data_IF_771510306572
#
_entry.id   IF_771510306572
#
_cell.length_a   1.000
_cell.length_b   1.000
_cell.length_c   1.000
_cell.angle_alpha   90.00
_cell.angle_beta   90.00
_cell.angle_gamma   90.00
#
_symmetry.space_group_name_H-M   'P 1'
#
loop_
_entity.id
_entity.type
_entity.pdbx_description
1 polymer ?
#
# COMPACT_ATOMS: atom_id res chain seq x y z
N UNK A 1 13.78 -1.24 6.25
CA UNK A 1 13.07 -2.49 6.02
C UNK A 1 13.22 -3.86 5.99
N UNK A 2 13.20 -4.92 6.45
CA UNK A 2 13.71 -6.23 5.72
C UNK A 2 12.59 -6.47 5.03
N UNK A 3 13.05 -6.24 4.09
CA UNK A 3 11.82 -6.62 2.38
C UNK A 3 11.49 -7.65 2.17
N UNK A 4 9.95 -8.30 2.24
CA UNK A 4 9.69 -8.89 1.77
C UNK A 4 9.29 -10.20 2.94
N UNK A 5 9.24 -9.64 4.10
CA UNK A 5 8.76 -10.27 5.38
C UNK A 5 7.10 -10.09 5.31
N UNK A 6 6.65 -10.88 6.51
CA UNK A 6 5.64 -10.92 6.66
C UNK A 6 4.11 -9.83 6.29
N UNK A 7 4.83 -8.35 6.56
CA UNK A 7 4.56 -7.55 6.33
C UNK A 7 3.87 -7.17 5.15
N UNK A 8 4.85 -7.02 4.13
CA UNK A 8 4.80 -6.91 2.87
C UNK A 8 4.36 -7.47 2.42
N UNK A 9 4.02 -8.62 2.55
CA UNK A 9 2.98 -10.09 1.96
C UNK A 9 1.78 -9.66 2.23
N UNK A 10 1.08 -9.38 3.46
CA UNK A 10 -0.03 -8.52 3.85
C UNK A 10 -0.10 -7.23 2.54
N UNK A 11 0.46 -6.14 2.72
CA UNK A 11 0.92 -4.98 1.90
C UNK A 11 0.20 -5.42 0.59
N UNK A 12 1.29 -6.13 -0.23
CA UNK A 12 0.87 -6.63 -1.76
C UNK A 12 -0.33 -7.61 -1.72
N UNK A 13 -0.52 -8.22 -0.77
CA UNK A 13 -1.74 -8.58 -0.50
C UNK A 13 -2.97 -7.91 -0.73
N UNK A 14 -3.01 -7.42 0.00
CA UNK A 14 -4.00 -6.64 0.32
C UNK A 14 -4.44 -5.38 -0.92
N UNK A 15 -3.29 -4.88 -1.14
CA UNK A 15 -2.93 -4.27 -2.44
C UNK A 15 -3.77 -5.12 -4.10
N UNK A 16 -3.27 -5.85 -4.06
CA UNK A 16 -3.37 -6.52 -5.73
C UNK A 16 -4.66 -6.88 -5.45
N UNK A 17 -5.47 -7.36 -3.78
CA UNK A 17 -6.74 -8.15 -4.49
C UNK A 17 -7.61 -6.68 -3.91
N UNK A 18 -7.10 -5.59 -3.64
CA UNK A 18 -8.17 -4.16 -3.99
C UNK A 18 -7.97 -3.77 -5.37
N UNK A 19 -6.75 -4.10 -6.28
CA UNK A 19 -6.83 -3.66 -8.01
C UNK A 19 -7.60 -4.38 -8.49
N UNK A 20 -7.47 -5.59 -7.96
CA UNK A 20 -8.84 -7.16 -8.83
C UNK A 20 -10.49 -6.77 -8.26
N UNK A 21 -10.67 -5.94 -7.07
CA UNK A 21 -11.70 -5.69 -6.69
C UNK A 21 -12.56 -4.39 -7.51
N UNK A 22 -11.65 -3.41 -7.98
CA UNK A 22 -12.14 -1.91 -8.85
C UNK A 22 -11.95 -2.30 -9.72
N UNK A 23 -10.65 -2.64 -10.74
CA UNK A 23 -10.45 -2.64 -11.66
C UNK A 23 -11.02 -3.79 -12.98
N UNK A 24 -11.15 -3.07 -14.10
CA UNK A 24 -11.96 -3.53 -15.16
C UNK A 24 -10.95 -3.25 -16.19
N UNK A 25 -10.32 -2.32 -16.75
CA UNK A 25 -9.37 -2.09 -17.33
C UNK A 25 -8.09 -0.89 -16.89
N UNK A 26 -8.39 0.33 -16.61
CA UNK A 26 -7.05 1.33 -16.13
C UNK A 26 -7.29 1.28 -14.70
N UNK A 27 -6.82 1.92 -13.87
CA UNK A 27 -6.57 2.13 -12.28
C UNK A 27 -5.64 3.69 -12.41
N UNK A 28 -5.85 4.30 -11.04
CA UNK A 28 -4.87 5.37 -10.51
C UNK A 28 -4.62 4.83 -9.72
N UNK A 29 -3.11 4.97 -9.22
CA UNK A 29 -1.99 4.53 -8.31
C UNK A 29 -1.75 5.90 -8.08
N UNK A 30 -2.15 5.97 -6.35
CA UNK A 30 -1.28 7.03 -5.23
C UNK A 30 -0.46 6.25 -4.78
N UNK A 31 1.04 6.41 -4.59
CA UNK A 31 1.82 5.84 -3.56
C UNK A 31 2.64 6.58 -2.75
N UNK A 32 2.44 6.51 -1.67
CA UNK A 32 3.13 7.97 -0.69
C UNK A 32 4.31 6.94 -0.19
N UNK A 33 4.61 6.11 -0.28
CA UNK A 33 6.48 5.26 -0.05
C UNK A 33 6.63 4.43 -1.76
N UNK A 34 6.93 4.71 -2.80
CA UNK A 34 6.99 3.93 -3.56
C UNK A 34 8.31 3.11 -4.03
N UNK A 35 9.26 3.11 -2.86
CA UNK A 35 10.48 2.87 -2.63
C UNK A 35 11.00 2.32 -4.52
N UNK A 36 11.98 1.93 -5.00
CA UNK A 36 12.94 1.74 -6.12
C UNK A 36 11.96 0.87 -6.48
N UNK A 37 12.04 0.54 -8.14
CA UNK A 37 10.92 -0.43 -8.71
C UNK A 37 11.35 -1.64 -8.21
N UNK A 38 12.18 -3.00 -8.11
CA UNK A 38 12.81 -3.84 -7.62
C UNK A 38 14.28 -3.24 -6.49
N UNK A 39 14.18 -4.17 -5.56
CA UNK A 39 14.92 -4.14 -4.31
C UNK A 39 16.10 -5.63 -3.83
N UNK A 40 16.91 -5.23 -3.24
CA UNK A 40 17.30 -6.77 -3.11
C UNK A 40 16.63 -6.86 -1.34
N UNK A 41 16.47 -8.31 -1.17
CA UNK A 41 15.79 -8.23 0.08
C UNK A 41 17.14 -8.48 1.22
N UNK A 42 17.09 -7.75 1.77
CA UNK A 42 18.43 -7.66 2.98
C UNK A 42 18.56 -8.92 4.35
N UNK A 43 17.52 -9.97 4.34
CA UNK A 43 17.97 -11.47 4.97
C UNK A 43 16.56 -12.35 4.72
N UNK A 44 17.47 -13.24 4.02
CA UNK A 44 16.58 -14.37 2.97
C UNK A 44 15.82 -15.72 4.94
N UNK A 45 16.54 -15.70 5.40
CA UNK A 45 15.63 -16.77 7.09
C UNK A 45 14.28 -15.48 7.11
N UNK A 46 14.10 -14.26 7.18
CA UNK A 46 12.93 -13.64 7.18
C UNK A 46 12.06 -13.68 6.07
N UNK A 47 12.17 -14.30 5.11
CA UNK A 47 11.71 -14.19 3.54
C UNK A 47 11.12 -15.65 3.26
N UNK A 48 10.92 -16.89 4.26
CA UNK A 48 10.25 -17.73 4.11
C UNK A 48 8.63 -18.15 3.96
N UNK A 49 8.28 -16.95 3.85
CA UNK A 49 6.73 -17.25 3.12
C UNK A 49 6.73 -16.52 1.94
N UNK A 50 7.26 -15.22 1.14
CA UNK A 50 7.81 -15.39 0.21
C UNK A 50 8.19 -16.03 -0.54
N UNK A 51 9.50 -16.95 0.06
CA UNK A 51 10.07 -18.36 -0.77
C UNK A 51 9.13 -19.32 -0.87
N UNK A 52 8.43 -20.03 -0.09
CA UNK A 52 7.24 -20.76 0.13
C UNK A 52 6.05 -20.11 -1.24
N UNK A 53 5.58 -19.26 -1.35
CA UNK A 53 4.39 -18.61 -2.12
C UNK A 53 5.32 -18.66 -3.88
N UNK A 54 6.54 -18.43 -3.56
CA UNK A 54 7.00 -18.10 -5.23
C UNK A 54 7.11 -19.80 -5.53
N UNK A 55 7.94 -20.00 -4.54
CA UNK A 55 8.38 -22.18 -5.32
C UNK A 55 7.13 -23.10 -5.53
N UNK A 56 5.45 -22.51 -4.67
CA UNK A 56 4.78 -23.37 -4.22
C UNK A 56 3.91 -23.65 -6.12
N UNK A 57 3.88 -25.05 -6.13
CA UNK A 57 3.17 -24.59 -7.61
C UNK A 57 1.17 -24.72 -7.31
N UNK A 58 0.92 -24.24 -6.30
CA UNK A 58 -0.54 -24.48 -6.49
C UNK A 58 -0.71 -22.70 -7.74
N UNK A 59 -1.86 -22.81 -8.10
CA UNK A 59 -2.93 -22.15 -8.71
C UNK A 59 -3.31 -20.61 -7.33
N UNK A 60 -2.28 -20.01 -7.61
CA UNK A 60 -2.40 -19.14 -6.29
C UNK A 60 -3.14 -17.63 -6.76
N UNK A 61 -3.98 -16.60 -5.77
CA UNK A 61 -4.31 -15.52 -6.43
C UNK A 61 -3.58 -14.42 -7.08
N UNK A 62 -4.06 -13.55 -7.80
CA UNK A 62 -3.24 -12.43 -8.59
C UNK A 62 -1.80 -12.50 -8.01
N UNK A 63 -2.24 -11.98 -6.96
CA UNK A 63 -0.65 -11.86 -6.10
C UNK A 63 0.18 -12.40 -6.42
N UNK A 64 0.36 -14.07 -6.28
CA UNK A 64 1.33 -14.79 -6.61
C UNK A 64 1.94 -14.64 -8.37
N UNK A 65 0.83 -14.52 -9.30
CA UNK A 65 0.88 -14.31 -10.29
C UNK A 65 1.53 -13.28 -10.30
N UNK A 66 1.31 -11.77 -9.88
CA UNK A 66 2.10 -10.81 -10.04
C UNK A 66 3.53 -10.68 -10.18
N UNK A 67 3.69 -11.40 -8.91
CA UNK A 67 5.47 -12.20 -8.31
C UNK A 67 5.88 -12.53 -9.51
N UNK A 68 5.19 -13.70 -9.76
CA UNK A 68 6.07 -14.53 -10.91
C UNK A 68 6.30 -13.87 -12.34
N UNK A 69 5.15 -13.04 -12.52
CA UNK A 69 5.56 -11.98 -13.96
C UNK A 69 6.43 -11.14 -13.85
N UNK A 70 6.49 -10.72 -12.43
CA UNK A 70 7.50 -9.40 -12.33
C UNK A 70 9.27 -10.97 -12.01
N UNK A 71 9.23 -12.00 -12.04
CA UNK A 71 10.66 -12.84 -11.70
C UNK A 71 10.82 -12.34 -10.42
N UNK A 72 10.13 -12.23 -9.59
CA UNK A 72 9.94 -12.19 -8.36
C UNK A 72 11.06 -13.03 -7.65
N UNK A 73 12.16 -12.09 -6.81
CA UNK A 73 13.14 -13.22 -6.06
C UNK A 73 14.06 -12.64 -5.10
N UNK A 74 14.84 -13.36 -4.03
CA UNK A 74 15.17 -12.21 -3.04
C UNK A 74 16.26 -11.65 -3.58
N UNK A 75 16.69 -11.25 -4.92
CA UNK A 75 17.30 -10.32 -5.12
C UNK A 75 16.59 -9.40 -5.81
N UNK A 76 15.68 -9.39 -6.26
CA UNK A 76 14.55 -8.91 -6.81
C UNK A 76 13.11 -8.43 -6.88
N UNK A 77 12.83 -8.24 -5.74
CA UNK A 77 11.90 -7.72 -4.92
C UNK A 77 11.01 -6.74 -5.52
N UNK A 78 10.20 -6.91 -5.95
CA UNK A 78 9.34 -5.74 -7.04
C UNK A 78 8.47 -4.61 -5.89
N UNK A 79 8.42 -3.05 -6.11
CA UNK A 79 7.18 -2.75 -5.42
C UNK A 79 6.10 -2.69 -5.80
N UNK A 80 5.21 -1.79 -5.30
CA UNK A 80 3.52 -1.83 -5.53
C UNK A 80 3.24 -1.30 -7.06
N UNK A 81 4.10 -0.63 -7.60
CA UNK A 81 3.81 -0.55 -8.67
C UNK A 81 3.86 -1.08 -9.81
N UNK A 82 5.10 -2.00 -9.40
CA UNK A 82 5.51 -2.84 -10.70
C UNK A 82 4.56 -4.37 -10.74
N UNK A 83 4.42 -4.23 -9.44
CA UNK A 83 3.38 -5.82 -9.48
C UNK A 83 1.65 -4.93 -9.84
N UNK A 84 1.27 -3.97 -9.55
CA UNK A 84 0.01 -3.45 -9.92
C UNK A 84 0.29 -4.04 -11.75
N UNK A 85 1.23 -3.07 -12.23
CA UNK A 85 1.09 -3.30 -13.67
C UNK A 85 1.15 -4.41 -14.32
N UNK A 86 1.87 -5.21 -13.52
CA UNK A 86 1.82 -6.67 -14.01
C UNK A 86 0.54 -7.08 -14.10
N UNK A 87 -0.71 -6.42 -13.73
CA UNK A 87 -2.16 -7.30 -13.66
C UNK A 87 -2.94 -6.66 -14.55
N UNK A 88 -2.36 -5.74 -14.48
CA UNK A 88 -3.20 -4.41 -15.52
C UNK A 88 -2.58 -3.75 -16.30
N UNK A 89 -1.44 -4.23 -16.84
CA UNK A 89 -0.49 -3.34 -17.93
C UNK A 89 -0.31 -2.24 -17.59
N UNK A 90 0.99 -1.93 -18.16
CA UNK A 90 1.92 -0.37 -18.36
C UNK A 90 0.71 0.49 -19.11
N UNK A 91 0.34 0.03 -20.25
CA UNK A 91 -0.44 1.50 -20.16
C UNK A 91 -2.20 1.84 -19.96
N UNK A 92 -2.14 0.60 -18.41
CA UNK A 92 -3.60 0.74 -17.57
C UNK A 92 -3.39 1.38 -16.61
N UNK A 93 -1.91 1.92 -16.32
CA UNK A 93 -1.37 2.65 -14.76
C UNK A 93 -1.47 4.00 -15.23
N UNK A 94 -2.27 4.74 -14.17
CA UNK A 94 -2.12 6.25 -14.30
C UNK A 94 -1.27 6.65 -12.70
N UNK A 95 -1.14 7.92 -12.53
CA UNK A 95 -1.23 8.59 -10.88
C UNK A 95 0.50 9.05 -10.32
N UNK A 96 0.82 8.56 -9.13
CA UNK A 96 1.66 9.68 -8.38
C UNK A 96 2.22 8.75 -7.52
N UNK A 97 3.65 8.91 -7.89
CA UNK A 97 4.51 7.76 -7.09
C UNK A 97 5.29 8.76 -6.35
N UNK A 98 5.48 8.84 -4.79
CA UNK A 98 6.44 9.60 -3.74
C UNK A 98 7.12 8.92 -3.29
N UNK A 99 8.81 9.34 -3.36
CA UNK A 99 9.69 9.04 -2.67
C UNK A 99 11.03 10.05 -2.59
N UNK A 100 11.71 9.93 -1.70
CA UNK A 100 12.50 11.31 -0.68
C UNK A 100 13.51 10.87 -0.66
N UNK A 101 14.03 9.05 -1.48
CA UNK A 101 15.18 8.63 -1.80
C UNK A 101 15.97 9.41 -3.07
N UNK A 102 16.41 10.36 -3.17
CA UNK A 102 16.94 10.40 -4.68
C UNK A 102 18.21 9.24 -5.91
N UNK A 103 18.46 8.53 -4.89
CA UNK A 103 18.68 7.35 -6.10
C UNK A 103 17.53 6.24 -6.08
N UNK A 104 16.16 6.17 -5.74
CA UNK A 104 14.96 5.19 -6.02
C UNK A 104 14.52 6.38 -6.81
N UNK A 105 14.03 7.54 -6.64
CA UNK A 105 13.24 8.34 -7.48
C UNK A 105 13.92 8.06 -8.62
N UNK A 106 15.89 8.22 -9.02
CA UNK A 106 16.20 8.09 -10.51
C UNK A 106 15.63 6.83 -11.06
N UNK A 107 16.13 5.73 -10.24
CA UNK A 107 15.35 4.75 -10.93
C UNK A 107 14.23 4.31 -10.91
N UNK A 108 13.02 5.18 -10.30
CA UNK A 108 11.23 5.18 -10.35
C UNK A 108 11.22 6.21 -12.22
N UNK A 109 12.11 6.94 -11.82
CA UNK A 109 11.84 8.12 -13.33
C UNK A 109 12.35 7.14 -14.72
N UNK A 110 13.48 6.42 -14.30
CA UNK A 110 13.77 5.61 -15.79
C UNK A 110 12.99 4.37 -16.21
N UNK A 111 12.60 3.93 -15.02
CA UNK A 111 10.96 2.94 -15.23
C UNK A 111 9.87 2.89 -15.72
N UNK A 112 9.52 4.26 -15.62
CA UNK A 112 7.79 5.10 -15.82
C UNK A 112 7.79 6.13 -16.74
N UNK A 113 8.82 6.31 -17.50
CA UNK A 113 9.24 7.77 -18.08
C UNK A 113 8.24 8.06 -19.11
N UNK A 114 7.97 6.70 -19.75
CA UNK A 114 7.21 6.70 -21.11
C UNK A 114 5.71 5.81 -20.52
N UNK A 115 4.72 6.53 -19.18
CA UNK A 115 4.04 6.31 -18.87
C UNK A 115 3.05 7.21 -17.55
N UNK A 116 1.79 6.91 -17.75
CA UNK A 116 1.09 8.00 -17.24
C UNK A 116 1.33 8.37 -15.34
N UNK A 117 2.52 7.21 -14.93
CA UNK A 117 3.08 7.61 -13.55
C UNK A 117 3.74 8.86 -13.49
N UNK A 118 3.62 9.82 -12.69
CA UNK A 118 4.26 11.02 -12.32
C UNK A 118 5.28 10.08 -10.87
N UNK A 119 6.28 10.47 -11.06
CA UNK A 119 7.11 10.88 -9.68
C UNK A 119 7.32 11.54 -9.08
N UNK A 120 7.41 11.76 -7.92
CA UNK A 120 7.75 12.99 -7.03
C UNK A 120 8.75 12.45 -5.91
N UNK A 121 9.68 13.70 -6.23
CA UNK A 121 11.01 13.13 -5.41
C UNK A 121 10.97 14.44 -4.15
N UNK A 122 9.67 13.77 -3.38
CA UNK A 122 9.64 14.59 -2.22
C UNK A 122 8.68 13.72 -1.40
N UNK A 123 8.65 15.00 -0.42
CA UNK A 123 7.58 14.07 1.21
C UNK A 123 6.25 13.98 0.86
N UNK A 124 5.04 13.05 0.80
CA UNK A 124 3.73 13.00 0.13
C UNK A 124 3.20 13.92 0.77
N UNK A 125 3.30 14.36 2.58
CA UNK A 125 2.65 14.92 2.74
C UNK A 125 2.42 16.76 2.39
N UNK A 126 4.04 16.95 1.60
CA UNK A 126 3.88 17.98 0.80
C UNK A 126 3.52 17.57 -0.44
N UNK A 127 3.40 16.65 -1.11
CA UNK A 127 2.97 16.16 -2.40
C UNK A 127 2.07 15.90 -2.60
N UNK A 128 0.75 15.40 -1.59
CA UNK A 128 -0.53 15.12 -1.52
C UNK A 128 -1.25 16.76 -2.11
N UNK A 129 -1.21 17.72 -1.68
CA UNK A 129 -1.71 19.17 -2.09
C UNK A 129 -1.54 19.38 -3.49
N UNK A 130 -0.46 19.17 -4.05
CA UNK A 130 -0.37 19.14 -5.49
C UNK A 130 -0.98 18.26 -6.40
N UNK A 131 -1.48 16.99 -6.13
CA UNK A 131 -1.44 16.16 -7.25
C UNK A 131 -3.18 16.93 -7.20
N UNK A 132 -3.69 15.87 -8.36
CA UNK A 132 -5.30 16.16 -8.74
C UNK A 132 -5.45 14.51 -8.66
N UNK A 133 -7.23 15.07 -7.98
CA UNK A 133 -7.55 13.58 -8.12
C UNK A 133 -7.91 12.91 -9.42
N UNK A 134 -7.85 11.82 -9.83
CA UNK A 134 -8.27 10.79 -10.99
C UNK A 134 -9.68 10.97 -11.14
N UNK A 135 -10.53 11.29 -12.34
CA UNK A 135 -11.45 11.18 -12.87
C UNK A 135 -12.72 10.32 -12.46
N UNK A 136 -13.80 10.84 -12.45
CA UNK A 136 -15.13 9.89 -11.97
C UNK A 136 -15.03 8.60 -12.37
N UNK A 137 -14.69 8.34 -13.42
CA UNK A 137 -14.76 6.98 -13.84
C UNK A 137 -13.84 5.99 -14.08
N UNK A 138 -12.72 6.62 -13.41
CA UNK A 138 -11.31 5.87 -13.15
C UNK A 138 -10.84 5.56 -11.60
N UNK A 139 -10.81 4.04 -11.68
CA UNK A 139 -10.96 3.05 -10.38
C UNK A 139 -9.18 3.49 -9.81
N UNK A 140 -9.23 3.97 -8.72
CA UNK A 140 -8.19 4.72 -7.39
C UNK A 140 -7.89 3.36 -6.85
N UNK A 141 -6.47 2.96 -6.57
CA UNK A 141 -6.13 2.20 -5.77
C UNK A 141 -5.40 3.73 -4.76
N UNK A 142 -5.41 4.41 -4.05
CA UNK A 142 -4.55 4.92 -2.72
C UNK A 142 -3.89 3.88 -1.75
N UNK A 143 -2.54 4.19 -1.70
CA UNK A 143 -1.58 3.38 -1.18
C UNK A 143 -0.71 3.98 0.08
N UNK A 144 -0.68 3.58 1.19
CA UNK A 144 0.36 4.67 2.58
C UNK A 144 0.98 3.00 3.06
N UNK A 145 2.34 3.32 3.41
CA UNK A 145 3.12 1.69 3.97
C UNK A 145 3.78 2.40 5.00
N UNK A 146 3.68 3.37 5.99
CA UNK A 146 4.55 3.70 6.92
C UNK A 146 5.22 2.57 7.57
N UNK A 147 6.53 2.79 8.39
CA UNK A 147 6.86 2.10 9.45
C UNK A 147 6.40 1.45 10.43
N UNK A 148 5.81 2.69 11.00
CA UNK A 148 4.90 2.64 12.37
C UNK A 148 4.46 4.27 12.39
N UNK A 149 3.23 3.50 13.58
CA UNK A 149 2.23 5.02 13.79
C UNK A 149 2.62 5.50 15.47
N UNK A 150 2.54 6.62 15.68
CA UNK A 150 3.54 6.81 16.42
C UNK A 150 2.25 8.18 17.25
N UNK A 151 2.25 8.46 18.58
CA UNK A 151 1.65 9.82 19.22
C UNK A 151 2.04 11.02 18.81
N UNK A 152 1.46 11.72 18.56
CA UNK A 152 1.89 13.26 17.98
C UNK A 152 3.19 13.50 19.24
N UNK A 153 3.52 13.26 19.85
CA UNK A 153 4.63 13.78 21.57
C UNK A 153 6.17 12.95 20.75
N UNK A 154 5.68 12.13 20.35
CA UNK A 154 7.13 11.68 19.83
C UNK A 154 7.78 11.78 18.67
N UNK A 155 9.71 12.83 18.85
CA UNK A 155 10.52 13.09 17.78
C UNK A 155 10.06 13.72 16.74
N UNK A 156 11.13 13.79 15.78
CA UNK A 156 11.11 14.45 14.26
C UNK A 156 10.54 13.96 13.74
N UNK A 157 9.45 14.33 12.81
CA UNK A 157 8.89 13.61 11.34
C UNK A 157 9.83 13.00 10.46
N UNK A 158 10.05 11.72 10.77
CA UNK A 158 10.56 11.01 9.11
C UNK A 158 9.71 10.65 8.43
N UNK A 159 9.44 10.75 7.15
CA UNK A 159 8.87 10.65 6.27
C UNK A 159 7.83 9.34 5.71
N UNK A 160 9.33 8.66 5.81
CA UNK A 160 9.23 7.26 5.21
C UNK A 160 8.98 5.84 6.26
N UNK A 161 8.78 6.45 7.66
CA UNK A 161 9.34 5.42 8.65
C UNK A 161 7.72 5.94 9.67
N UNK A 162 7.21 7.25 9.40
CA UNK A 162 6.23 7.41 10.68
C UNK A 162 4.91 7.70 10.27
N UNK A 163 4.00 7.55 10.29
CA UNK A 163 2.44 8.14 10.85
C UNK A 163 2.00 8.46 11.71
N UNK A 164 1.11 9.67 12.21
CA UNK A 164 0.83 10.47 13.25
C UNK A 164 -0.72 10.66 13.19
N UNK A 165 -1.73 10.78 14.40
CA UNK A 165 -2.74 11.36 14.16
C UNK A 165 -2.70 12.75 13.34
N UNK A 166 -1.78 13.47 13.18
CA UNK A 166 -1.88 14.88 12.64
C UNK A 166 -1.99 14.57 11.25
N UNK A 167 -0.94 13.67 10.66
CA UNK A 167 -1.22 13.15 9.38
C UNK A 167 -2.65 12.50 8.84
N UNK A 168 -3.02 11.89 9.35
CA UNK A 168 -4.40 11.33 9.42
C UNK A 168 -5.65 12.13 9.12
N UNK A 169 -5.32 13.48 10.12
CA UNK A 169 -6.08 14.86 9.93
C UNK A 169 -5.55 15.51 8.38
N UNK A 170 -4.74 15.34 8.06
CA UNK A 170 -4.27 15.70 6.51
C UNK A 170 -4.59 15.37 5.40
N UNK A 171 -4.74 13.75 5.65
CA UNK A 171 -5.04 12.67 5.01
C UNK A 171 -6.80 12.73 4.71
N UNK A 172 -7.71 13.04 5.76
CA UNK A 172 -8.70 13.35 5.64
C UNK A 172 -9.75 14.45 5.07
N UNK A 173 -8.87 15.42 5.24
CA UNK A 173 -9.01 16.78 4.61
C UNK A 173 -8.58 16.66 3.27
N UNK A 174 -7.68 15.66 2.46
CA UNK A 174 -7.39 15.37 1.05
C UNK A 174 -7.90 14.84 0.73
N UNK A 175 -8.88 13.86 1.30
CA UNK A 175 -9.81 13.12 0.70
C UNK A 175 -11.03 13.33 0.02
N UNK A 176 -11.46 14.44 1.08
CA UNK A 176 -12.65 15.39 1.16
C UNK A 176 -12.61 16.27 0.30
N UNK A 177 -11.48 17.08 -0.03
CA UNK A 177 -10.96 17.77 -0.93
C UNK A 177 -11.33 17.58 -2.45
N UNK A 178 -10.56 15.88 -2.67
CA UNK A 178 -10.74 15.17 -3.80
C UNK A 178 -12.04 14.74 -3.98
N UNK A 179 -12.99 14.85 -3.06
CA UNK A 179 -14.58 14.61 -3.55
C UNK A 179 -14.60 13.41 -4.03
N UNK A 180 -14.16 12.47 -3.16
CA UNK A 180 -13.99 10.86 -3.34
C UNK A 180 -15.05 10.33 -4.65
N UNK A 181 -14.01 9.95 -5.33
CA UNK A 181 -14.41 9.42 -7.04
C UNK A 181 -15.64 8.71 -7.79
N UNK A 182 -16.64 8.53 -7.56
CA UNK A 182 -17.23 6.99 -7.93
C UNK A 182 -17.25 6.00 -6.94
N UNK A 183 -17.80 5.20 -7.08
CA UNK A 183 -18.01 3.90 -6.12
C UNK A 183 -16.52 3.01 -6.07
N UNK A 184 -14.98 3.20 -7.34
CA UNK A 184 -14.47 2.26 -7.39
C UNK A 184 -13.33 2.75 -6.88
N UNK A 185 -13.21 2.75 -5.56
CA UNK A 185 -11.27 3.01 -5.07
C UNK A 185 -11.37 2.41 -3.40
N UNK A 186 -10.05 2.42 -3.13
CA UNK A 186 -9.83 1.71 -2.25
C UNK A 186 -8.76 2.42 -1.64
N UNK A 187 -8.39 3.14 -0.56
CA UNK A 187 -7.73 3.43 0.24
C UNK A 187 -7.03 2.27 1.37
N UNK A 188 -5.57 1.86 1.46
CA UNK A 188 -4.84 1.02 2.03
C UNK A 188 -3.67 2.11 2.80
N UNK A 189 -3.74 1.58 4.16
CA UNK A 189 -2.79 2.51 5.31
C UNK A 189 -2.39 0.90 6.27
N UNK A 190 -1.02 1.03 5.83
CA UNK A 190 -0.37 -0.20 6.56
C UNK A 190 0.56 0.57 7.57
N UNK A 191 1.05 -0.62 8.47
CA UNK A 191 1.69 -0.57 9.89
C UNK A 191 2.32 -1.41 10.18
N UNK A 192 3.56 -1.44 9.89
CA UNK A 192 4.87 -2.81 9.90
C UNK A 192 5.49 -3.18 11.20
N UNK A 193 5.41 -2.07 12.07
CA UNK A 193 6.31 -2.39 13.37
C UNK A 193 5.08 -1.54 14.59
N UNK A 194 4.48 -2.09 15.32
CA UNK A 194 3.55 -2.16 15.89
C UNK A 194 4.08 -2.24 17.32
N UNK A 195 4.72 -0.93 17.68
CA UNK A 195 6.04 -0.60 18.90
C UNK A 195 5.63 -1.56 20.33
N UNK A 196 6.23 -2.52 21.06
CA UNK A 196 6.23 -2.49 22.10
C UNK A 196 6.28 -1.45 23.23
N UNK A 197 5.38 -1.33 24.02
CA UNK A 197 5.42 -0.26 24.94
C UNK A 197 4.11 -0.11 26.03
N UNK A 198 3.93 0.79 26.84
CA UNK A 198 2.61 1.23 27.92
C UNK A 198 1.66 1.39 26.96
N UNK A 199 2.29 2.14 25.97
CA UNK A 199 0.90 2.45 24.51
C UNK A 199 0.70 1.18 23.80
N UNK A 200 -0.41 1.17 23.95
CA UNK A 200 -1.35 0.02 22.75
C UNK A 200 -1.44 0.77 21.14
N UNK A 201 -0.77 0.73 20.35
CA UNK A 201 0.12 1.04 19.68
C UNK A 201 -1.35 0.98 18.55
N UNK A 202 -1.33 -0.43 18.69
CA UNK A 202 -2.43 -1.04 17.90
C UNK A 202 -3.85 -0.78 17.69
N UNK A 203 -4.12 -0.40 19.13
CA UNK A 203 -5.32 0.41 19.57
C UNK A 203 -5.85 1.35 19.26
N UNK A 204 -4.47 2.51 19.18
CA UNK A 204 -4.21 4.15 18.95
C UNK A 204 -4.09 4.03 17.09
N UNK A 205 -3.66 3.37 16.60
CA UNK A 205 -3.84 3.00 14.90
C UNK A 205 -5.07 3.12 14.37
N UNK A 206 -5.68 1.79 15.09
CA UNK A 206 -7.56 1.64 14.69
C UNK A 206 -8.28 2.62 14.96
N UNK A 207 -7.87 2.98 16.29
CA UNK A 207 -9.22 4.43 16.93
C UNK A 207 -8.58 5.82 15.67
N UNK A 208 -7.76 5.98 15.25
CA UNK A 208 -7.25 7.39 14.24
C UNK A 208 -7.74 6.48 12.74
N UNK A 209 -8.08 5.04 12.24
CA UNK A 209 -8.46 4.92 11.48
C UNK A 209 -9.91 4.91 11.30
N UNK A 210 -9.93 4.48 12.69
CA UNK A 210 -12.05 4.97 12.97
C UNK A 210 -12.31 5.98 12.64
N UNK A 211 -11.45 7.17 13.01
CA UNK A 211 -11.50 8.80 12.65
C UNK A 211 -11.86 8.67 11.49
N UNK A 212 -10.83 8.46 10.68
CA UNK A 212 -10.79 8.70 9.21
C UNK A 212 -11.48 7.92 8.48
N UNK A 213 -12.47 6.99 9.14
CA UNK A 213 -13.61 6.01 8.40
C UNK A 213 -14.81 7.23 8.68
N UNK A 214 -15.33 7.25 9.63
CA UNK A 214 -16.38 8.06 10.20
C UNK A 214 -16.18 9.88 9.64
N UNK A 215 -15.28 10.67 9.20
CA UNK A 215 -15.22 12.01 8.88
C UNK A 215 -14.79 11.66 7.25
N UNK A 216 -14.92 10.26 6.70
CA UNK A 216 -15.04 10.35 5.21
C UNK A 216 -16.70 9.13 4.87
N UNK A 217 -17.38 8.91 5.69
CA UNK A 217 -18.55 8.16 5.98
C UNK A 217 -18.38 6.74 4.74
N UNK A 218 -17.29 6.15 5.18
CA UNK A 218 -16.53 4.85 4.25
C UNK A 218 -16.69 3.49 5.23
N UNK A 219 -17.13 2.74 4.35
CA UNK A 219 -16.71 0.97 5.01
C UNK A 219 -15.41 0.86 5.34
N UNK A 220 -14.81 0.17 6.45
CA UNK A 220 -13.33 -0.04 6.54
C UNK A 220 -13.37 -1.68 7.21
N UNK A 221 -11.89 -1.65 6.44
CA UNK A 221 -11.79 -3.26 7.15
C UNK A 221 -10.22 -3.27 7.85
N UNK A 222 -10.07 -4.16 9.24
CA UNK A 222 -8.51 -4.11 9.26
C UNK A 222 -7.92 -5.49 8.95
N UNK A 223 -6.68 -5.63 8.97
CA UNK A 223 -6.59 -7.27 8.24
C UNK A 223 -4.79 -6.91 8.96
N UNK A 224 -4.33 -8.25 9.56
CA UNK A 224 -3.18 -8.16 10.44
C UNK A 224 -2.40 -9.43 10.04
N UNK A 225 -1.42 -9.33 10.29
CA UNK A 225 -0.79 -10.49 10.66
C UNK A 225 0.50 -10.42 11.88
N UNK A 226 0.15 -11.83 13.05
CA UNK A 226 0.77 -11.53 14.32
C UNK A 226 1.57 -12.58 14.04
N UNK A 227 2.49 -12.99 13.41
CA UNK A 227 3.82 -13.87 13.26
C UNK A 227 5.01 -13.08 13.67
N UNK A 228 5.46 -13.21 14.85
CA UNK A 228 6.75 -12.18 15.00
C UNK A 228 6.13 -10.99 15.50
N UNK A 229 6.71 -9.42 14.57
CA UNK A 229 6.46 -8.06 14.71
C UNK A 229 5.13 -8.04 14.23
N UNK A 230 3.96 -7.75 15.15
CA UNK A 230 2.59 -7.53 14.35
C UNK A 230 2.50 -6.01 13.15
N UNK A 231 1.97 -6.87 11.95
CA UNK A 231 1.55 -5.97 11.03
C UNK A 231 0.09 -5.94 10.99
N UNK A 232 -0.35 -4.45 10.71
CA UNK A 232 -1.58 -4.20 10.40
C UNK A 232 -2.10 -3.43 9.30
N UNK A 233 -3.18 -3.79 8.34
CA UNK A 233 -3.52 -2.73 7.24
C UNK A 233 -4.80 -2.25 7.99
N UNK A 234 -5.53 -0.98 7.13
CA UNK A 234 -6.53 -0.55 7.45
C UNK A 234 -7.15 0.09 5.93
N UNK A 235 -8.16 -0.92 5.42
CA UNK A 235 -8.34 -0.41 3.72
C UNK A 235 -10.10 -0.13 4.24
N UNK A 236 -10.33 0.67 3.84
CA UNK A 236 -11.37 1.73 3.06
C UNK A 236 -12.03 2.02 1.66
N UNK A 237 -13.07 1.96 1.65
CA UNK A 237 -13.78 1.98 0.39
C UNK A 237 -14.83 2.53 0.55
N UNK A 238 -16.13 3.07 -0.15
CA UNK A 238 -17.55 3.07 -0.22
C UNK A 238 -18.34 2.14 -0.90
N UNK A 239 -17.83 0.72 -1.04
CA UNK A 239 -18.75 -0.34 -1.42
C UNK A 239 -18.15 -1.73 -0.41
N UNK A 240 -18.95 -1.63 0.65
CA UNK A 240 -18.98 -2.91 1.13
C UNK A 240 -18.38 -4.35 0.40
N UNK A 241 -19.15 -4.41 -0.69
CA UNK A 241 -19.09 -5.73 -1.31
C UNK A 241 -17.15 -5.71 -1.97
N UNK A 242 -16.43 -4.41 -2.08
CA UNK A 242 -15.45 -4.60 -2.25
C UNK A 242 -14.46 -4.61 -1.00
N UNK A 243 -14.52 -4.63 -0.09
CA UNK A 243 -14.27 -4.94 1.42
C UNK A 243 -14.11 -6.04 1.47
N UNK A 244 -15.27 -7.04 1.69
CA UNK A 244 -15.54 -8.13 1.77
C UNK A 244 -14.61 -8.83 0.47
N UNK A 245 -14.41 -8.51 -0.38
CA UNK A 245 -14.05 -9.45 -1.56
C UNK A 245 -12.01 -9.07 -1.27
N UNK A 246 -11.70 -8.22 -0.39
CA UNK A 246 -10.51 -8.31 -0.29
C UNK A 246 -9.84 -8.52 0.77
N UNK A 247 -10.95 -8.91 1.76
CA UNK A 247 -11.06 -9.77 2.70
C UNK A 247 -10.71 -10.91 2.59
N UNK A 248 -11.94 -11.86 1.55
CA UNK A 248 -12.05 -12.99 1.24
C UNK A 248 -10.53 -13.70 0.51
N UNK A 249 -10.07 -12.34 -0.35
CA UNK A 249 -8.52 -12.67 -1.13
C UNK A 249 -7.46 -13.20 -0.02
N UNK A 250 -7.56 -12.08 0.58
CA UNK A 250 -6.72 -11.91 1.58
C UNK A 250 -6.60 -13.57 2.58
N UNK A 251 -7.54 -13.48 3.28
CA UNK A 251 -7.61 -14.93 3.51
C UNK A 251 -7.24 -16.39 3.28
N UNK A 252 -7.75 -16.54 1.93
CA UNK A 252 -7.08 -17.46 1.38
C UNK A 252 -5.48 -17.46 1.12
N UNK A 253 -4.76 -15.95 0.73
CA UNK A 253 -3.44 -15.91 0.85
C UNK A 253 -2.62 -16.10 2.41
N UNK A 254 -3.24 -15.69 3.51
CA UNK A 254 -3.16 -15.56 4.76
C UNK A 254 -2.83 -17.07 5.34
N UNK A 255 -3.63 -17.95 4.95
CA UNK A 255 -4.17 -19.85 5.13
C UNK A 255 -2.88 -20.51 4.68
N UNK A 256 -2.47 -20.02 3.83
CA UNK A 256 -1.20 -20.39 3.06
C UNK A 256 0.36 -20.21 3.48
#
# INVERSE_FOLDING_TARGET
MAKGNDGNLLQHGVELAAVSAITNHSLHLTCTHSMAPRESCPAPSRNRRLCHWLNSGLDFPSVVAAYRRNEASLDRYPNTAELVASIIGDDNISGDLFEVSENKVTELLARWSETDLHVHGNSWRQGLSKVKPPAPETSWLFTMDPMTFLPDTEGPVDDDAMLRPNDVSLLIKYFQNVGVVGPKWVISIFCFELRSGPVNYYDLFLSEMRRMSNGLSLGMASFQVTYGNPHVAAVFSPSEDVIEQIGREWQVLHNV
#
